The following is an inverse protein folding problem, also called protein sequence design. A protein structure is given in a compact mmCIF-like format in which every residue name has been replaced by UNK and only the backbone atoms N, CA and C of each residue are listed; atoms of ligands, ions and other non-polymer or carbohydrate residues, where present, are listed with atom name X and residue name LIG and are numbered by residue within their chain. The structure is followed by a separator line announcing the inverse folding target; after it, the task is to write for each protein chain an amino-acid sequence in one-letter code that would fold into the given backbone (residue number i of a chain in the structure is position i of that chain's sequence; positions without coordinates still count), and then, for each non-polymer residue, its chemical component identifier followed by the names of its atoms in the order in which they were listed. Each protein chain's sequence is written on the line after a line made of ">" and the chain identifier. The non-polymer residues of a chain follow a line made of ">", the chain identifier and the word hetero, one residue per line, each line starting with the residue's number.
data_IF_806992611213
#
_entry.id   IF_806992611213
#
_cell.length_a   1.000
_cell.length_b   1.000
_cell.length_c   1.000
_cell.angle_alpha   90.00
_cell.angle_beta   90.00
_cell.angle_gamma   90.00
#
_symmetry.space_group_name_H-M   'P 1'
#
loop_
_entity.id
_entity.type
_entity.pdbx_description
1 polymer ?
#
# COMPACT_ATOMS: atom_id res chain seq x y z
N UNK A 1 38.76 58.69 26.21
CA UNK A 1 39.22 57.42 27.38
C UNK A 1 38.26 57.08 27.96
N UNK A 2 38.61 55.96 28.54
CA UNK A 2 38.40 54.35 29.19
C UNK A 2 37.14 54.69 29.53
N UNK A 3 36.50 53.21 29.77
CA UNK A 3 36.36 52.18 30.46
C UNK A 3 35.19 51.11 30.10
N UNK A 4 36.00 50.02 29.35
CA UNK A 4 35.36 48.63 29.38
C UNK A 4 35.11 48.11 30.64
N UNK A 5 34.32 47.39 30.76
CA UNK A 5 34.07 45.79 31.70
C UNK A 5 33.60 46.38 33.15
N UNK A 6 32.32 45.72 32.71
CA UNK A 6 31.97 44.36 33.95
C UNK A 6 30.75 44.00 33.64
N UNK A 7 30.75 42.41 33.29
CA UNK A 7 29.50 41.77 33.74
C UNK A 7 27.99 41.78 32.83
N UNK A 8 28.00 41.06 31.68
CA UNK A 8 27.41 39.86 31.75
C UNK A 8 26.31 39.51 33.16
N UNK A 9 24.81 39.46 32.64
CA UNK A 9 24.07 38.67 32.92
C UNK A 9 22.49 39.28 32.54
N UNK A 10 22.36 38.68 31.40
CA UNK A 10 20.80 39.11 30.91
C UNK A 10 20.35 38.75 29.14
N UNK A 11 20.85 37.53 29.19
CA UNK A 11 20.68 36.89 27.84
C UNK A 11 20.05 35.12 28.09
N UNK A 12 18.64 35.21 28.57
CA UNK A 12 18.31 33.60 28.96
C UNK A 12 17.11 33.91 29.13
N UNK A 13 15.88 34.18 28.52
CA UNK A 13 14.44 33.79 28.26
C UNK A 13 13.90 33.66 27.39
N UNK A 14 12.98 32.34 26.97
CA UNK A 14 12.68 32.30 25.49
C UNK A 14 13.18 31.85 24.68
N UNK A 15 13.63 30.72 24.51
CA UNK A 15 13.70 30.05 23.19
C UNK A 15 13.14 28.75 23.71
N UNK A 16 11.79 28.42 24.02
CA UNK A 16 11.26 27.32 23.98
C UNK A 16 10.69 27.13 22.44
N UNK A 17 11.58 26.02 21.64
CA UNK A 17 11.48 25.60 20.70
C UNK A 17 11.13 24.21 21.27
N UNK A 18 9.31 24.29 21.58
CA UNK A 18 8.71 22.57 21.43
C UNK A 18 9.45 21.36 21.02
N UNK A 19 10.17 20.94 21.22
CA UNK A 19 10.44 19.47 20.40
C UNK A 19 8.64 18.86 20.40
N UNK A 20 8.22 19.13 19.03
CA UNK A 20 6.83 18.49 19.20
C UNK A 20 7.28 17.32 18.27
N UNK A 21 7.52 15.88 19.29
CA UNK A 21 6.77 14.90 18.72
C UNK A 21 5.84 14.70 18.01
N UNK A 22 6.53 14.16 16.54
CA UNK A 22 5.58 13.96 15.50
C UNK A 22 4.87 12.61 15.91
N UNK A 23 3.74 12.90 16.06
CA UNK A 23 2.61 11.99 15.83
C UNK A 23 2.90 10.54 14.72
N UNK A 24 3.03 9.31 15.29
CA UNK A 24 3.31 8.23 14.45
C UNK A 24 2.43 8.12 13.45
N UNK A 25 2.55 8.33 12.17
CA UNK A 25 1.54 7.92 10.77
C UNK A 25 1.05 6.81 11.03
N UNK A 26 2.07 6.00 11.68
CA UNK A 26 1.29 4.44 11.57
C UNK A 26 0.05 4.38 12.42
N UNK A 27 -0.05 4.92 13.97
CA UNK A 27 -0.85 4.56 14.80
C UNK A 27 -2.08 5.77 15.26
N UNK A 28 -1.31 6.55 14.46
CA UNK A 28 -2.01 8.09 14.48
C UNK A 28 -2.06 8.48 16.19
N UNK A 29 -0.63 8.69 16.91
CA UNK A 29 -0.40 8.63 18.31
C UNK A 29 -0.94 7.80 19.24
N UNK A 30 -1.80 6.43 18.52
CA UNK A 30 -2.16 5.18 19.91
C UNK A 30 -0.80 4.30 20.02
N UNK A 31 -0.12 3.98 19.47
CA UNK A 31 1.02 3.28 19.93
C UNK A 31 0.69 1.85 19.63
N UNK A 32 -0.09 1.29 18.70
CA UNK A 32 -0.56 0.19 18.61
C UNK A 32 -1.33 -0.23 17.25
N UNK A 33 -1.44 -1.37 16.69
CA UNK A 33 -1.59 -2.02 15.52
C UNK A 33 -2.46 -2.72 15.91
N UNK A 34 -3.43 -3.72 14.86
CA UNK A 34 -3.98 -4.82 15.23
C UNK A 34 -4.31 -5.50 14.30
N UNK A 35 -4.50 -7.23 14.53
CA UNK A 35 -4.51 -8.12 13.33
C UNK A 35 -5.67 -8.90 14.07
N UNK A 36 -6.67 -9.58 12.64
CA UNK A 36 -7.35 -10.28 13.05
C UNK A 36 -7.05 -11.64 12.28
N UNK A 37 -8.06 -12.44 12.97
CA UNK A 37 -7.82 -14.25 12.35
C UNK A 37 -9.08 -14.56 11.29
N UNK A 38 -8.21 -15.43 10.40
CA UNK A 38 -9.12 -15.44 9.15
C UNK A 38 -9.66 -14.44 8.00
N UNK A 39 -8.98 -13.11 8.57
CA UNK A 39 -8.50 -11.73 7.45
C UNK A 39 -8.03 -10.95 8.11
N UNK A 40 -6.94 -10.91 6.95
CA UNK A 40 -5.73 -10.00 7.26
C UNK A 40 -6.12 -7.94 7.16
N UNK A 41 -5.66 -7.65 8.45
CA UNK A 41 -5.95 -6.49 8.69
C UNK A 41 -5.04 -5.59 8.90
N UNK A 42 -4.72 -4.28 8.73
CA UNK A 42 -3.89 -3.19 9.02
C UNK A 42 -4.48 -1.64 9.11
N UNK A 43 -4.44 -1.07 10.00
CA UNK A 43 -4.79 0.33 10.57
C UNK A 43 -5.75 0.52 11.46
N UNK A 44 -6.83 1.85 11.09
CA UNK A 44 -7.93 1.77 12.40
C UNK A 44 -8.81 2.08 12.22
N UNK A 45 -9.46 1.45 13.36
CA UNK A 45 -10.59 0.61 13.21
C UNK A 45 -11.45 1.29 14.35
N UNK A 46 -12.91 1.76 13.87
CA UNK A 46 -13.56 3.07 14.28
C UNK A 46 -14.57 2.62 15.44
N UNK A 47 -14.42 0.89 15.76
CA UNK A 47 -15.46 0.38 16.24
C UNK A 47 -14.53 -0.13 17.75
N UNK A 48 -15.40 -0.74 18.95
CA UNK A 48 -14.33 -1.20 19.70
C UNK A 48 -15.84 -2.14 20.45
N UNK A 49 -14.75 -3.28 21.12
CA UNK A 49 -15.50 -4.10 21.88
C UNK A 49 -14.69 -4.68 23.03
N UNK A 50 -15.25 -4.82 23.82
CA UNK A 50 -14.71 -5.24 25.33
C UNK A 50 -14.00 -7.01 24.69
N UNK A 51 -12.43 -7.07 25.00
CA UNK A 51 -11.73 -8.19 25.27
C UNK A 51 -12.55 -9.53 26.28
N UNK A 52 -13.41 -10.87 26.18
CA UNK A 52 -13.57 -11.35 27.11
C UNK A 52 -12.81 -12.22 27.87
N UNK A 53 -11.38 -11.81 27.72
CA UNK A 53 -10.38 -12.49 28.20
C UNK A 53 -9.88 -11.81 29.23
N UNK A 54 -9.24 -10.65 29.03
CA UNK A 54 -8.39 -9.02 29.48
C UNK A 54 -9.76 -8.02 29.66
N UNK A 55 -10.44 -7.97 29.48
CA UNK A 55 -11.69 -6.99 29.70
C UNK A 55 -11.00 -5.52 29.49
N UNK A 56 -9.98 -5.87 28.68
CA UNK A 56 -9.66 -4.55 27.84
C UNK A 56 -10.48 -4.11 26.56
N UNK A 57 -10.80 -2.48 26.01
CA UNK A 57 -11.60 -2.29 25.48
C UNK A 57 -10.55 -2.49 23.95
N UNK A 58 -11.04 -3.73 22.75
CA UNK A 58 -9.89 -3.81 22.13
C UNK A 58 -11.21 -3.06 20.60
N UNK A 59 -10.82 -2.77 19.30
CA UNK A 59 -11.17 -2.63 18.44
C UNK A 59 -12.07 -3.84 17.91
N UNK A 60 -13.41 -3.80 17.67
CA UNK A 60 -14.21 -5.03 17.24
C UNK A 60 -13.85 -6.24 15.74
N UNK A 61 -13.49 -7.53 16.55
CA UNK A 61 -12.90 -7.69 15.63
C UNK A 61 -11.93 -8.68 15.64
N UNK A 62 -10.97 -7.85 16.45
CA UNK A 62 -9.59 -8.14 16.58
C UNK A 62 -9.00 -9.05 17.90
N UNK A 63 -8.04 -10.22 17.58
CA UNK A 63 -7.64 -10.90 18.62
C UNK A 63 -5.66 -10.23 19.03
N UNK A 64 -6.06 -9.14 20.23
CA UNK A 64 -5.10 -8.69 20.96
C UNK A 64 -4.52 -8.00 19.90
N UNK A 65 -4.19 -6.03 20.62
CA UNK A 65 -3.10 -5.96 19.85
C UNK A 65 -1.63 -5.63 19.63
N UNK A 66 -1.15 -5.42 18.85
CA UNK A 66 0.58 -5.72 19.11
C UNK A 66 0.69 -3.64 19.10
N UNK A 67 2.51 -4.19 19.39
CA UNK A 67 2.73 -2.69 20.08
C UNK A 67 3.12 -1.79 18.46
N UNK A 68 2.42 -1.39 17.64
CA UNK A 68 3.09 -0.42 16.60
C UNK A 68 4.37 -0.20 16.15
N UNK A 69 5.16 -1.04 15.48
CA UNK A 69 6.25 -1.45 15.36
C UNK A 69 7.15 0.00 15.37
N UNK A 70 6.50 0.70 14.56
CA UNK A 70 7.26 2.74 13.80
C UNK A 70 7.33 3.53 15.16
N UNK A 71 6.76 3.08 16.28
CA UNK A 71 6.98 3.68 17.66
C UNK A 71 7.13 2.64 18.67
N UNK A 72 6.79 1.41 18.46
CA UNK A 72 7.26 0.99 19.62
C UNK A 72 6.61 0.55 20.59
N UNK A 73 5.57 0.81 20.12
CA UNK A 73 4.19 1.23 21.62
C UNK A 73 3.59 2.99 21.63
N UNK A 74 4.53 3.70 21.35
CA UNK A 74 4.86 4.80 22.05
C UNK A 74 4.05 6.28 21.68
N UNK A 75 3.11 5.84 20.34
CA UNK A 75 2.36 6.73 19.92
C UNK A 75 3.05 8.28 18.88
N UNK A 76 4.41 8.73 19.46
CA UNK A 76 4.84 9.01 18.66
C UNK A 76 6.66 9.27 17.91
N UNK A 77 7.12 9.27 17.02
CA UNK A 77 8.15 8.95 16.54
C UNK A 77 9.29 10.55 16.85
N UNK A 78 10.40 10.26 18.18
CA UNK A 78 11.59 10.92 18.64
C UNK A 78 12.13 11.00 17.86
N UNK A 79 12.54 12.28 16.88
CA UNK A 79 13.48 13.00 16.25
C UNK A 79 14.48 12.90 17.28
N UNK A 80 15.69 11.39 16.82
CA UNK A 80 17.04 11.17 17.58
C UNK A 80 18.35 11.99 16.88
N UNK A 81 18.42 13.38 17.67
CA UNK A 81 19.49 13.68 17.73
C UNK A 81 20.48 13.40 18.39
N UNK A 82 21.24 11.73 18.33
CA UNK A 82 21.67 11.10 18.89
C UNK A 82 23.36 11.62 18.72
N UNK A 83 23.98 12.54 19.76
CA UNK A 83 25.13 12.49 19.85
C UNK A 83 25.74 11.14 20.62
N UNK A 84 26.58 10.93 19.98
CA UNK A 84 26.93 9.82 20.91
C UNK A 84 28.56 10.45 21.47
N UNK A 85 28.84 10.06 22.70
CA UNK A 85 30.43 10.09 23.01
C UNK A 85 31.24 8.25 22.39
N UNK A 86 32.21 8.85 21.85
CA UNK A 86 33.22 7.83 21.98
C UNK A 86 33.39 7.01 22.53
N UNK A 87 33.74 5.69 21.32
CA UNK A 87 34.57 4.53 21.41
C UNK A 87 34.76 4.12 20.23
N UNK A 88 36.42 4.50 20.34
CA UNK A 88 36.93 4.68 18.85
C UNK A 88 37.31 3.26 17.95
N UNK A 89 36.73 3.06 16.74
CA UNK A 89 37.62 2.49 15.84
C UNK A 89 37.63 2.89 14.39
N UNK A 90 38.48 3.41 13.79
CA UNK A 90 38.75 3.88 12.67
C UNK A 90 38.44 3.05 11.44
N UNK A 91 37.47 2.98 10.51
CA UNK A 91 38.49 2.78 9.13
C UNK A 91 37.13 3.36 8.32
N UNK A 92 37.19 4.84 7.83
CA UNK A 92 36.63 5.09 6.60
C UNK A 92 35.27 5.01 5.61
N UNK A 93 34.43 6.33 6.16
CA UNK A 93 33.69 6.80 5.10
C UNK A 93 33.50 5.96 3.84
N UNK A 94 32.03 5.80 2.82
CA UNK A 94 30.94 7.02 2.90
C UNK A 94 29.77 6.50 2.58
N UNK A 95 28.80 7.52 2.94
CA UNK A 95 27.36 8.28 2.00
C UNK A 95 26.33 7.05 1.75
N UNK A 96 25.27 6.92 2.24
CA UNK A 96 23.85 5.95 2.00
C UNK A 96 23.27 5.62 2.63
N UNK A 97 22.28 6.36 2.81
CA UNK A 97 20.81 6.16 3.97
C UNK A 97 19.95 6.66 3.15
N UNK A 98 19.31 5.56 2.00
CA UNK A 98 18.07 5.15 1.28
C UNK A 98 18.23 3.88 1.13
N UNK A 99 19.24 3.70 -0.04
CA UNK A 99 19.08 2.24 -0.49
C UNK A 99 19.42 1.19 0.73
N UNK A 100 20.00 1.37 1.68
CA UNK A 100 20.35 0.43 3.37
C UNK A 100 18.91 -0.02 3.65
N UNK A 101 17.95 0.69 3.92
CA UNK A 101 16.77 0.49 3.80
C UNK A 101 16.29 -0.27 2.96
N UNK A 102 15.72 0.08 1.50
CA UNK A 102 15.31 -1.09 0.95
C UNK A 102 15.91 -2.42 0.21
N UNK A 103 17.08 -2.10 0.17
CA UNK A 103 18.61 -3.16 0.67
C UNK A 103 18.02 -4.30 1.72
N UNK A 104 17.74 -3.82 2.58
CA UNK A 104 17.82 -4.62 3.71
C UNK A 104 16.37 -5.63 3.52
N UNK A 105 15.31 -4.71 3.39
CA UNK A 105 13.81 -4.73 3.33
C UNK A 105 14.03 -6.49 1.87
N UNK A 106 14.71 -5.79 0.76
CA UNK A 106 14.63 -6.74 -0.57
C UNK A 106 15.73 -8.05 -0.34
N UNK A 107 16.76 -8.09 0.83
CA UNK A 107 17.44 -8.94 0.99
C UNK A 107 16.45 -9.59 2.45
N UNK A 108 15.65 -9.14 3.04
CA UNK A 108 14.98 -10.04 3.78
C UNK A 108 13.64 -10.75 3.37
N UNK A 109 13.43 -9.82 1.89
CA UNK A 109 12.71 -10.87 1.29
C UNK A 109 13.39 -11.81 0.36
N UNK A 110 14.33 -11.73 -0.25
CA UNK A 110 15.59 -12.13 -0.79
C UNK A 110 15.53 -13.78 -0.10
N UNK A 111 15.91 -13.34 1.31
CA UNK A 111 16.45 -14.51 2.65
C UNK A 111 15.17 -15.23 2.78
N UNK A 112 13.88 -14.81 2.90
CA UNK A 112 12.92 -15.71 3.21
C UNK A 112 12.11 -16.22 1.69
N UNK A 113 13.27 -16.14 0.57
CA UNK A 113 12.95 -17.45 -0.57
C UNK A 113 13.50 -18.54 -0.05
N UNK A 114 15.03 -18.07 0.66
CA UNK A 114 16.11 -19.11 1.21
C UNK A 114 15.50 -19.58 2.42
N UNK A 115 15.40 -19.66 2.73
CA UNK A 115 14.54 -19.93 4.08
C UNK A 115 13.19 -19.67 4.34
N UNK A 116 12.47 -20.84 4.08
CA UNK A 116 11.21 -21.11 4.47
C UNK A 116 10.93 -20.62 5.75
N UNK A 117 10.15 -19.53 5.79
CA UNK A 117 9.98 -18.97 7.42
C UNK A 117 8.94 -19.35 7.98
N UNK A 118 9.03 -20.50 8.32
CA UNK A 118 8.31 -21.61 9.02
C UNK A 118 7.68 -21.16 10.02
N UNK A 119 8.05 -19.92 10.87
CA UNK A 119 7.67 -19.28 12.18
C UNK A 119 6.46 -18.58 12.37
N UNK A 120 5.72 -17.93 11.18
CA UNK A 120 4.19 -17.64 10.98
C UNK A 120 3.48 -18.04 9.94
N UNK A 121 3.67 -19.39 9.57
CA UNK A 121 2.86 -20.14 8.94
C UNK A 121 1.27 -20.57 9.35
N UNK A 122 1.10 -20.82 10.48
CA UNK A 122 0.54 -22.11 11.07
C UNK A 122 -0.05 -21.59 12.25
N UNK A 123 -0.09 -20.14 12.95
CA UNK A 123 -0.61 -19.27 13.41
C UNK A 123 -1.67 -18.43 13.61
N UNK A 124 -2.32 -18.12 12.01
CA UNK A 124 -3.09 -17.03 11.74
C UNK A 124 -3.62 -17.83 10.61
N UNK A 125 -5.24 -18.38 10.58
CA UNK A 125 -6.08 -18.62 9.41
C UNK A 125 -5.91 -17.45 8.06
N UNK A 126 -5.40 -16.74 8.11
CA UNK A 126 -5.78 -15.40 7.45
C UNK A 126 -5.11 -15.54 6.08
N UNK A 127 -4.07 -16.23 5.98
CA UNK A 127 -3.85 -17.08 4.96
C UNK A 127 -4.50 -17.65 4.07
N UNK A 128 -5.42 -17.68 3.10
CA UNK A 128 -5.74 -18.70 2.67
C UNK A 128 -5.24 -20.08 2.07
N UNK A 129 -5.92 -20.52 1.68
CA UNK A 129 -4.78 -22.50 1.19
C UNK A 129 -4.55 -21.98 -0.26
N UNK A 130 -4.35 -20.75 -0.58
CA UNK A 130 -3.82 -20.16 -1.89
C UNK A 130 -2.69 -20.60 -1.64
N UNK A 131 -2.09 -21.04 -2.76
CA UNK A 131 -0.68 -22.03 -2.34
C UNK A 131 0.44 -21.29 -1.89
N UNK A 132 1.34 -22.00 -1.31
CA UNK A 132 2.33 -21.19 -0.80
C UNK A 132 3.52 -20.28 -2.44
N UNK A 133 3.71 -19.12 -2.23
CA UNK A 133 4.62 -18.38 -3.11
C UNK A 133 5.56 -19.37 -3.80
N UNK A 134 5.40 -19.93 -5.15
CA UNK A 134 6.79 -20.36 -5.82
C UNK A 134 7.36 -19.54 -7.02
N UNK A 135 8.29 -19.29 -6.21
CA UNK A 135 9.39 -18.38 -7.63
C UNK A 135 9.80 -18.66 -8.90
N UNK A 136 9.42 -19.95 -8.92
CA UNK A 136 9.27 -20.67 -10.30
C UNK A 136 8.56 -20.23 -11.19
N UNK A 137 6.94 -19.65 -10.43
CA UNK A 137 5.60 -19.02 -11.29
C UNK A 137 6.06 -17.44 -11.54
N UNK A 138 7.06 -16.64 -10.60
CA UNK A 138 7.13 -15.54 -11.10
C UNK A 138 7.60 -14.92 -12.80
N UNK A 139 7.00 -14.17 -13.07
CA UNK A 139 7.37 -13.39 -14.29
C UNK A 139 7.59 -12.15 -14.07
N UNK A 140 9.06 -11.99 -14.69
CA UNK A 140 9.74 -10.87 -14.35
C UNK A 140 9.46 -9.60 -14.94
N UNK A 141 8.86 -8.39 -14.58
CA UNK A 141 8.38 -7.13 -15.36
C UNK A 141 10.08 -6.31 -14.99
N UNK A 142 10.78 -6.35 -15.66
CA UNK A 142 12.37 -5.88 -15.27
C UNK A 142 12.00 -4.88 -15.59
N UNK A 143 11.27 -3.99 -16.71
CA UNK A 143 11.41 -2.77 -17.34
C UNK A 143 10.84 -1.50 -16.64
N UNK A 144 9.53 -2.23 -15.56
CA UNK A 144 8.79 -1.48 -14.77
C UNK A 144 9.98 -0.97 -13.29
N UNK A 145 10.63 -2.60 -13.41
CA UNK A 145 11.49 -2.56 -12.09
C UNK A 145 12.63 -1.50 -11.94
N UNK A 146 12.95 -1.44 -13.31
CA UNK A 146 14.12 -0.68 -13.53
C UNK A 146 13.98 0.92 -13.55
N UNK A 147 12.54 1.20 -14.10
CA UNK A 147 12.06 2.58 -14.30
C UNK A 147 11.38 3.16 -13.00
N UNK A 148 10.99 1.95 -11.92
CA UNK A 148 10.70 2.52 -10.20
C UNK A 148 12.15 2.68 -9.70
N UNK A 149 13.31 2.33 -10.02
CA UNK A 149 14.42 2.57 -9.41
C UNK A 149 14.97 3.80 -9.68
N UNK A 150 15.22 4.33 -11.35
CA UNK A 150 15.27 5.18 -11.86
C UNK A 150 15.13 6.51 -11.45
N UNK A 151 13.11 6.52 -11.52
CA UNK A 151 12.77 7.45 -10.76
C UNK A 151 12.62 7.75 -9.41
N UNK A 152 12.86 6.64 -8.52
CA UNK A 152 12.35 6.44 -6.99
C UNK A 152 11.17 7.17 -6.71
N UNK A 153 10.51 6.48 -7.75
CA UNK A 153 9.17 6.96 -7.09
C UNK A 153 7.72 6.30 -8.00
N UNK A 154 6.90 5.99 -7.42
CA UNK A 154 5.28 5.36 -8.51
C UNK A 154 4.27 6.01 -7.68
N UNK A 155 3.39 6.23 -8.23
CA UNK A 155 2.10 6.68 -8.30
C UNK A 155 0.87 5.75 -8.04
N UNK A 156 0.92 4.97 -9.21
CA UNK A 156 0.01 3.46 -9.28
C UNK A 156 0.42 2.89 -10.51
N UNK A 157 -0.09 1.80 -10.50
CA UNK A 157 0.21 0.76 -11.58
C UNK A 157 -0.49 -0.59 -11.31
N UNK A 158 -0.76 -1.18 -12.53
CA UNK A 158 -1.21 -2.69 -12.61
C UNK A 158 -0.44 -3.63 -13.30
N UNK A 159 -0.66 -4.75 -12.39
CA UNK A 159 0.27 -6.36 -13.64
C UNK A 159 -0.34 -7.37 -13.46
N UNK A 160 -0.16 -7.94 -14.77
CA UNK A 160 -0.96 -9.74 -14.36
C UNK A 160 -0.07 -10.74 -14.19
N UNK A 161 -0.22 -11.62 -13.60
CA UNK A 161 0.98 -12.85 -13.20
C UNK A 161 1.31 -13.58 -14.74
N UNK A 162 1.03 -13.11 -15.81
CA UNK A 162 1.51 -13.47 -17.06
C UNK A 162 2.84 -12.71 -17.75
N UNK A 163 2.57 -11.66 -17.06
CA UNK A 163 3.93 -10.52 -17.27
C UNK A 163 3.58 -9.37 -18.37
N UNK A 164 2.53 -8.87 -18.35
CA UNK A 164 1.99 -7.52 -18.32
C UNK A 164 1.79 -6.58 -17.69
N UNK A 165 2.25 -5.61 -17.67
CA UNK A 165 2.18 -3.99 -16.89
C UNK A 165 2.42 -3.11 -17.17
N UNK A 166 2.21 -2.18 -16.25
CA UNK A 166 2.51 -0.58 -16.33
C UNK A 166 2.69 0.02 -15.06
N UNK A 167 3.19 0.67 -14.85
CA UNK A 167 3.73 1.75 -13.86
C UNK A 167 3.31 3.36 -14.00
N UNK A 168 2.75 3.96 -12.88
CA UNK A 168 2.18 5.20 -13.42
C UNK A 168 3.59 6.29 -12.31
N UNK A 169 3.50 7.36 -13.06
CA UNK A 169 4.49 8.75 -12.22
C UNK A 169 4.15 9.82 -12.84
N UNK A 170 3.75 10.62 -11.97
CA UNK A 170 3.87 11.99 -12.14
C UNK A 170 2.39 12.34 -12.94
N UNK A 171 1.56 11.59 -12.46
CA UNK A 171 -0.25 11.54 -12.72
C UNK A 171 -0.18 10.93 -14.20
N UNK A 172 0.51 11.08 -15.49
CA UNK A 172 0.13 10.80 -16.42
C UNK A 172 1.29 10.21 -17.37
N UNK A 173 2.75 10.16 -16.42
CA UNK A 173 3.94 9.51 -17.30
C UNK A 173 3.82 7.92 -16.73
N UNK A 174 4.34 7.10 -17.87
CA UNK A 174 4.00 5.63 -17.51
C UNK A 174 5.19 4.95 -18.06
N UNK A 175 5.50 3.18 -17.69
CA UNK A 175 6.16 2.52 -18.42
C UNK A 175 5.67 1.63 -18.52
N UNK A 176 5.32 0.42 -19.47
CA UNK A 176 4.83 -0.24 -20.18
C UNK A 176 5.33 -1.77 -20.38
N UNK A 177 5.10 -2.66 -20.20
CA UNK A 177 6.19 -4.11 -20.73
C UNK A 177 4.92 -5.10 -21.02
N UNK A 178 4.59 -5.44 -22.06
CA UNK A 178 4.35 -6.72 -22.57
C UNK A 178 2.65 -6.49 -22.72
N UNK A 179 2.35 -5.04 -22.56
CA UNK A 179 0.75 -5.07 -22.91
C UNK A 179 0.27 -4.77 -23.91
N UNK A 180 -1.40 -5.05 -24.22
CA UNK A 180 -2.05 -5.08 -25.60
C UNK A 180 -1.73 -4.08 -26.41
N UNK A 181 -1.73 -3.88 -27.57
CA UNK A 181 -1.70 -2.33 -28.51
C UNK A 181 -2.58 -1.55 -28.01
N UNK A 182 -3.41 -1.43 -28.16
CA UNK A 182 -4.84 -0.89 -27.95
C UNK A 182 -4.26 -0.45 -26.83
N UNK A 183 -4.46 -0.87 -25.58
CA UNK A 183 -3.93 -0.26 -24.31
C UNK A 183 -2.29 0.91 -24.33
N UNK A 184 -1.93 0.61 -25.20
CA UNK A 184 -0.41 1.13 -25.20
C UNK A 184 -0.97 2.62 -26.01
N UNK A 185 -1.24 2.25 -27.42
CA UNK A 185 -2.19 3.53 -27.95
C UNK A 185 -2.95 4.62 -26.47
N UNK A 186 -3.94 3.74 -26.14
CA UNK A 186 -4.49 4.70 -25.40
C UNK A 186 -3.58 5.34 -23.94
N UNK A 187 -2.51 4.61 -23.65
CA UNK A 187 -2.11 5.12 -22.72
C UNK A 187 -0.83 6.36 -23.50
N UNK A 188 -0.23 6.16 -24.48
CA UNK A 188 0.31 7.55 -25.23
C UNK A 188 -0.64 8.70 -25.63
N UNK A 189 -2.39 8.45 -25.91
CA UNK A 189 -3.25 9.33 -25.80
C UNK A 189 -3.19 10.04 -24.67
N UNK A 190 -3.13 9.48 -23.92
CA UNK A 190 -3.59 9.97 -22.46
C UNK A 190 -2.35 10.69 -22.06
N UNK A 191 -1.36 10.42 -21.84
CA UNK A 191 0.09 10.93 -22.08
C UNK A 191 0.21 12.13 -22.49
N UNK A 192 -0.39 12.05 -23.78
CA UNK A 192 0.09 13.43 -25.07
C UNK A 192 -0.96 14.16 -24.52
N UNK A 193 -1.62 14.19 -24.09
CA UNK A 193 -3.14 14.72 -23.12
C UNK A 193 -3.13 15.49 -21.73
N UNK A 194 -1.65 14.87 -21.47
CA UNK A 194 -1.27 15.58 -19.49
C UNK A 194 -2.98 14.89 -19.05
N UNK A 195 -3.23 13.54 -19.17
CA UNK A 195 -4.76 13.39 -18.97
C UNK A 195 -3.76 12.47 -17.41
N UNK A 196 -4.77 13.29 -15.89
CA UNK A 196 -4.04 11.94 -14.80
C UNK A 196 -4.67 10.86 -14.79
N UNK A 197 -3.86 9.75 -14.52
CA UNK A 197 -4.46 8.38 -14.72
C UNK A 197 -4.61 7.99 -13.21
N UNK A 198 -5.92 7.82 -12.38
CA UNK A 198 -5.97 7.12 -11.35
C UNK A 198 -5.62 5.83 -10.97
N UNK A 199 -5.84 5.08 -11.42
CA UNK A 199 -5.78 3.90 -11.63
C UNK A 199 -5.54 3.24 -13.06
N UNK A 200 -5.23 1.48 -12.82
CA UNK A 200 -4.72 1.15 -14.09
C UNK A 200 -4.74 -0.22 -13.80
N UNK A 201 -5.87 -1.57 -14.48
CA UNK A 201 -5.82 -2.60 -13.69
C UNK A 201 -5.75 -4.06 -14.34
N UNK A 202 -5.17 -5.18 -14.21
CA UNK A 202 -5.21 -6.02 -15.09
C UNK A 202 -5.73 -7.59 -14.41
N UNK A 203 -6.67 -8.45 -14.61
CA UNK A 203 -7.14 -9.52 -14.30
C UNK A 203 -5.27 -10.54 -14.30
N UNK A 204 -5.43 -11.32 -13.84
CA UNK A 204 -4.26 -12.21 -13.18
C UNK A 204 -4.07 -13.12 -14.44
N UNK A 205 -4.80 -13.48 -15.29
CA UNK A 205 -4.29 -13.75 -16.80
C UNK A 205 -3.76 -12.74 -17.98
N UNK A 206 -4.17 -11.38 -17.96
CA UNK A 206 -4.41 -10.39 -18.58
C UNK A 206 -5.03 -10.48 -19.74
N UNK A 207 -6.56 -11.33 -19.07
CA UNK A 207 -7.69 -11.35 -19.97
C UNK A 207 -8.82 -10.31 -19.98
N UNK A 208 -9.18 -9.76 -18.44
CA UNK A 208 -9.69 -8.09 -18.69
C UNK A 208 -8.70 -6.79 -18.10
N UNK A 209 -8.64 -5.71 -18.88
CA UNK A 209 -7.80 -4.47 -18.45
C UNK A 209 -8.68 -3.17 -18.52
N UNK A 210 -8.60 -2.86 -17.13
CA UNK A 210 -8.95 -1.16 -17.16
C UNK A 210 -8.09 -0.11 -16.86
N UNK A 211 -8.11 1.01 -17.77
CA UNK A 211 -7.29 2.45 -17.36
C UNK A 211 -8.33 3.25 -16.87
N UNK A 212 -8.16 4.21 -15.33
CA UNK A 212 -9.33 4.95 -15.51
C UNK A 212 -8.18 6.43 -15.26
N UNK A 213 -8.98 7.27 -15.59
CA UNK A 213 -8.22 8.26 -15.89
C UNK A 213 -9.23 9.91 -15.99
N UNK A 214 -8.65 11.14 -15.62
CA UNK A 214 -9.52 11.90 -15.18
C UNK A 214 -10.57 11.81 -14.05
N UNK A 215 -11.89 12.86 -14.27
CA UNK A 215 -13.17 12.15 -13.44
C UNK A 215 -13.68 11.17 -13.78
N UNK A 216 -13.82 10.83 -15.16
CA UNK A 216 -14.70 10.25 -15.80
C UNK A 216 -14.37 9.51 -16.67
N UNK A 217 -13.05 9.83 -17.42
CA UNK A 217 -12.22 8.96 -18.30
C UNK A 217 -12.05 7.32 -18.08
N UNK A 218 -12.31 6.21 -19.09
CA UNK A 218 -12.13 5.12 -18.30
C UNK A 218 -12.07 4.43 -19.75
N UNK A 219 -10.74 3.59 -19.89
CA UNK A 219 -11.04 2.57 -21.15
C UNK A 219 -10.87 1.25 -20.85
N UNK A 220 -11.58 0.15 -21.32
CA UNK A 220 -11.23 -0.77 -21.12
C UNK A 220 -11.74 -1.80 -21.55
N UNK A 221 -10.96 -3.74 -21.66
CA UNK A 221 -11.60 -4.97 -22.23
C UNK A 221 -12.15 -5.10 -20.88
N UNK A 222 -13.35 -5.60 -20.86
CA UNK A 222 -14.21 -6.30 -19.80
C UNK A 222 -15.19 -6.76 -20.14
N UNK A 223 -15.81 -7.49 -19.12
CA UNK A 223 -17.53 -7.91 -19.31
C UNK A 223 -18.32 -7.00 -19.50
N UNK A 224 -19.73 -6.75 -20.25
CA UNK A 224 -20.20 -6.12 -20.25
C UNK A 224 -21.00 -5.18 -19.18
N UNK A 225 -21.30 -6.20 -18.29
CA UNK A 225 -21.46 -5.81 -16.60
C UNK A 225 -20.32 -4.69 -16.14
N UNK A 226 -19.64 -4.98 -16.63
CA UNK A 226 -18.58 -3.95 -15.98
C UNK A 226 -18.64 -2.46 -16.36
N UNK A 227 -18.79 -2.53 -18.01
CA UNK A 227 -19.39 -1.22 -18.66
C UNK A 227 -20.42 -0.46 -18.31
N UNK A 228 -21.69 -1.29 -18.24
CA UNK A 228 -22.73 -0.88 -17.70
C UNK A 228 -22.39 -0.31 -16.29
N UNK A 229 -21.89 -1.02 -15.04
CA UNK A 229 -21.82 -0.26 -13.82
C UNK A 229 -20.91 1.22 -13.74
N UNK A 230 -19.70 0.84 -15.24
CA UNK A 230 -19.05 2.30 -14.92
C UNK A 230 -19.76 3.29 -15.97
N UNK A 231 -21.09 3.02 -16.87
CA UNK A 231 -21.40 4.16 -17.31
C UNK A 231 -22.84 4.25 -15.88
N UNK A 232 -23.16 3.65 -15.24
CA UNK A 232 -24.21 3.81 -13.93
C UNK A 232 -23.44 5.07 -13.22
N UNK A 233 -22.01 5.16 -12.69
CA UNK A 233 -21.57 5.79 -11.75
C UNK A 233 -21.64 7.39 -12.95
N UNK A 234 -21.42 7.51 -13.90
CA UNK A 234 -20.83 8.11 -14.93
C UNK A 234 -22.34 9.08 -14.95
N UNK A 235 -23.43 8.53 -15.29
CA UNK A 235 -25.18 9.17 -15.51
C UNK A 235 -25.30 9.62 -13.90
N UNK A 236 -24.64 8.93 -12.89
CA UNK A 236 -24.90 9.78 -11.22
C UNK A 236 -23.79 10.75 -10.61
N UNK A 237 -23.35 10.92 -11.51
CA UNK A 237 -22.03 12.00 -11.75
C UNK A 237 -21.21 11.75 -10.75
N UNK A 238 -20.72 10.83 -10.36
CA UNK A 238 -19.92 9.83 -9.69
C UNK A 238 -18.25 9.43 -10.82
N UNK A 239 -17.87 10.80 -10.20
CA UNK A 239 -16.06 9.86 -10.74
C UNK A 239 -15.45 8.60 -10.32
N UNK A 240 -15.17 8.47 -11.40
CA UNK A 240 -14.37 7.05 -11.31
C UNK A 240 -13.09 6.93 -10.26
N UNK A 241 -12.84 6.53 -9.58
CA UNK A 241 -11.53 6.30 -9.00
C UNK A 241 -10.92 5.13 -8.93
N UNK A 242 -11.14 4.04 -8.68
CA UNK A 242 -10.47 2.71 -8.89
C UNK A 242 -11.02 1.21 -9.74
N UNK A 243 -10.87 0.73 -10.17
CA UNK A 243 -11.11 -0.99 -10.81
C UNK A 243 -10.39 -2.22 -10.50
N UNK A 244 -10.57 -3.08 -9.79
CA UNK A 244 -10.66 -4.14 -9.70
C UNK A 244 -11.40 -5.36 -10.56
N UNK A 245 -10.75 -5.86 -11.30
CA UNK A 245 -11.08 -7.27 -11.92
C UNK A 245 -10.69 -8.68 -11.75
N UNK A 246 -11.32 -9.37 -11.97
CA UNK A 246 -10.42 -10.93 -11.95
C UNK A 246 -11.08 -11.78 -13.40
N UNK A 247 -10.53 -12.35 -13.89
CA UNK A 247 -10.47 -13.26 -14.97
C UNK A 247 -11.98 -13.98 -15.60
N UNK A 248 -12.38 -14.22 -14.21
CA UNK A 248 -14.43 -14.76 -14.03
C UNK A 248 -14.59 -13.28 -14.84
N UNK A 249 -14.56 -12.33 -14.93
CA UNK A 249 -15.55 -11.07 -14.96
C UNK A 249 -16.07 -10.43 -13.44
N UNK A 250 -15.40 -11.20 -12.51
CA UNK A 250 -16.08 -10.12 -11.23
C UNK A 250 -14.95 -9.13 -11.03
N UNK A 251 -15.77 -7.76 -10.33
CA UNK A 251 -15.78 -6.74 -10.12
C UNK A 251 -15.65 -6.24 -9.14
N UNK A 252 -15.09 -4.99 -9.14
CA UNK A 252 -14.81 -4.01 -7.41
C UNK A 252 -14.86 -2.39 -8.02
N UNK A 253 -15.63 -2.01 -8.61
CA UNK A 253 -15.68 -0.07 -8.98
C UNK A 253 -15.59 0.82 -7.44
N UNK A 254 -14.91 1.62 -7.97
CA UNK A 254 -14.32 2.22 -6.58
C UNK A 254 -15.27 3.81 -7.09
N UNK A 255 -15.92 4.74 -6.50
CA UNK A 255 -16.00 5.96 -7.19
C UNK A 255 -15.08 6.87 -6.18
N UNK A 256 -15.42 8.47 -6.27
CA UNK A 256 -14.33 9.18 -5.68
C UNK A 256 -14.77 9.69 -4.12
N UNK A 257 -16.17 9.84 -4.08
CA UNK A 257 -17.18 9.47 -3.53
C UNK A 257 -17.32 8.60 -2.24
N UNK A 258 -16.39 7.54 -2.61
CA UNK A 258 -16.17 6.34 -1.59
C UNK A 258 -17.60 5.10 -1.81
N UNK A 259 -18.52 5.52 -2.98
CA UNK A 259 -19.75 4.83 -3.48
C UNK A 259 -18.49 3.46 -4.26
N UNK A 260 -19.12 2.16 -4.03
CA UNK A 260 -18.48 0.65 -4.55
C UNK A 260 -19.97 0.16 -4.79
N UNK A 261 -19.65 -0.09 -6.43
CA UNK A 261 -19.82 -1.15 -6.82
C UNK A 261 -19.27 -2.58 -7.39
N UNK A 262 -19.77 -3.90 -6.85
CA UNK A 262 -18.85 -5.09 -6.97
C UNK A 262 -19.94 -6.45 -7.30
N UNK A 263 -19.37 -7.14 -7.90
CA UNK A 263 -20.37 -8.39 -7.61
C UNK A 263 -20.61 -8.53 -6.46
N UNK A 264 -21.63 -10.22 -6.75
CA UNK A 264 -22.12 -10.57 -5.38
C UNK A 264 -20.73 -11.17 -4.19
N UNK A 265 -20.24 -11.53 -4.79
CA UNK A 265 -19.10 -12.55 -4.34
C UNK A 265 -18.39 -11.81 -3.26
N UNK A 266 -18.22 -9.83 -3.80
CA UNK A 266 -17.06 -9.16 -3.39
C UNK A 266 -18.04 -8.59 -1.88
N UNK A 267 -19.33 -8.67 -2.15
CA UNK A 267 -20.40 -7.85 -1.65
C UNK A 267 -20.26 -7.25 0.49
N UNK A 268 -20.06 -8.80 1.15
CA UNK A 268 -20.09 -8.88 2.15
C UNK A 268 -18.29 -8.55 2.63
N UNK A 269 -16.86 -8.59 2.03
CA UNK A 269 -15.87 -8.44 2.37
C UNK A 269 -15.73 -6.63 2.25
N UNK A 270 -16.32 -5.95 0.93
CA UNK A 270 -16.47 -4.46 0.76
C UNK A 270 -17.14 -3.65 1.96
N UNK A 271 -18.43 -4.83 2.37
CA UNK A 271 -18.83 -4.21 3.20
C UNK A 271 -18.20 -4.17 4.92
N UNK A 272 -17.64 -5.00 5.28
CA UNK A 272 -16.83 -5.56 6.07
C UNK A 272 -15.59 -4.64 6.29
N UNK A 273 -14.84 -3.92 5.31
CA UNK A 273 -13.70 -3.05 5.05
C UNK A 273 -14.32 -1.87 5.20
N UNK A 274 -15.75 -1.45 4.45
CA UNK A 274 -16.20 0.09 4.69
C UNK A 274 -16.14 0.23 6.63
N UNK A 275 -16.97 -0.72 6.68
CA UNK A 275 -17.29 -0.71 8.49
C UNK A 275 -16.07 -0.65 9.18
N UNK A 276 -14.92 -1.43 8.79
CA UNK A 276 -14.06 -0.89 9.96
C UNK A 276 -12.17 0.09 9.44
N UNK A 277 -12.43 0.11 8.45
CA UNK A 277 -11.77 1.16 7.85
C UNK A 277 -12.05 2.31 7.07
N UNK A 278 -13.35 2.39 6.62
CA UNK A 278 -13.79 3.73 5.88
C UNK A 278 -14.01 3.50 4.52
N UNK A 279 -13.93 4.56 3.94
CA UNK A 279 -14.26 4.59 2.22
C UNK A 279 -12.91 3.97 1.63
N UNK A 280 -13.62 3.13 0.60
CA UNK A 280 -12.26 2.27 0.28
C UNK A 280 -11.64 3.23 -1.02
N UNK A 281 -10.70 3.34 -1.26
CA UNK A 281 -9.75 4.77 -2.72
C UNK A 281 -9.59 3.61 -3.37
N UNK A 282 -8.99 2.25 -3.36
CA UNK A 282 -8.35 1.33 -4.56
C UNK A 282 -8.80 0.12 -3.55
N UNK A 283 -9.09 -0.87 -4.90
CA UNK A 283 -9.72 -2.27 -4.68
C UNK A 283 -8.54 -3.22 -5.79
N UNK A 284 -8.07 -4.38 -5.05
CA UNK A 284 -7.03 -5.39 -6.17
C UNK A 284 -7.58 -6.33 -5.59
N UNK A 285 -7.75 -7.40 -7.17
CA UNK A 285 -8.75 -8.49 -7.12
C UNK A 285 -7.78 -9.87 -7.76
N UNK A 286 -7.71 -11.02 -7.39
CA UNK A 286 -7.10 -12.04 -8.08
C UNK A 286 -7.83 -12.91 -8.06
N UNK A 287 -7.47 -14.03 -9.05
CA UNK A 287 -8.09 -15.33 -9.71
C UNK A 287 -8.59 -16.60 -8.83
N UNK A 288 -8.09 -16.50 -7.85
CA UNK A 288 -8.06 -17.25 -6.79
C UNK A 288 -9.08 -16.50 -5.98
N UNK A 289 -9.67 -15.33 -5.88
CA UNK A 289 -10.48 -14.47 -5.14
C UNK A 289 -9.56 -14.03 -3.79
N UNK A 290 -8.25 -13.97 -3.87
CA UNK A 290 -7.83 -12.87 -3.06
C UNK A 290 -8.27 -11.45 -3.30
N UNK A 291 -8.37 -10.73 -2.19
CA UNK A 291 -8.88 -9.07 -2.69
C UNK A 291 -7.62 -8.51 -1.45
N UNK A 292 -7.41 -7.05 -2.00
CA UNK A 292 -7.13 -6.31 -1.47
C UNK A 292 -7.77 -5.15 -1.24
N UNK A 293 -8.37 -4.32 -0.41
CA UNK A 293 -9.03 -3.45 -0.44
C UNK A 293 -8.23 -1.89 0.56
N UNK A 294 -7.21 -0.79 -0.04
CA UNK A 294 -7.19 0.57 0.34
C UNK A 294 -8.09 0.69 0.93
N UNK A 295 -8.56 1.45 1.75
CA UNK A 295 -9.35 2.19 2.97
C UNK A 295 -8.45 3.85 3.50
N UNK A 296 -9.29 4.79 3.70
CA UNK A 296 -9.28 5.72 4.33
C UNK A 296 -8.61 5.79 5.40
N UNK A 297 -8.27 4.59 6.30
CA UNK A 297 -7.91 4.42 7.26
C UNK A 297 -7.24 3.01 8.04
N UNK A 298 -7.15 2.35 6.79
CA UNK A 298 -6.13 0.98 6.65
C UNK A 298 -5.95 0.69 5.57
N UNK A 299 -6.08 -0.63 5.41
CA UNK A 299 -5.89 -1.80 4.11
C UNK A 299 -6.73 -3.33 4.49
N UNK A 300 -7.74 -3.37 4.05
CA UNK A 300 -8.85 -4.81 4.34
C UNK A 300 -7.93 -5.93 3.54
N UNK A 301 -7.72 -6.90 3.93
CA UNK A 301 -7.25 -8.16 2.96
C UNK A 301 -7.94 -9.31 3.45
N UNK A 302 -8.22 -10.62 2.18
CA UNK A 302 -8.18 -11.76 2.42
C UNK A 302 -7.55 -12.54 1.41
N UNK A 303 -7.28 -13.75 1.41
CA UNK A 303 -7.09 -14.45 0.80
C UNK A 303 -5.76 -13.85 -0.22
N UNK A 304 -4.23 -13.45 0.25
CA UNK A 304 -3.73 -12.86 -0.42
C UNK A 304 -2.48 -13.78 -0.09
N UNK A 305 -0.91 -13.61 -0.90
CA UNK A 305 0.38 -14.08 -0.76
C UNK A 305 1.14 -13.79 0.26
N UNK A 306 1.52 -14.53 1.54
CA UNK A 306 2.06 -14.42 2.81
C UNK A 306 3.23 -13.17 1.97
N UNK A 307 3.82 -13.01 1.05
CA UNK A 307 5.17 -12.29 0.87
C UNK A 307 4.35 -10.60 0.67
N UNK A 308 3.10 -10.80 0.09
CA UNK A 308 2.70 -9.16 0.11
C UNK A 308 1.79 -9.43 1.66
N UNK A 309 1.65 -9.86 2.07
CA UNK A 309 0.86 -9.59 4.01
C UNK A 309 2.12 -9.22 4.94
N UNK A 310 3.37 -10.04 4.77
CA UNK A 310 4.62 -9.21 5.53
C UNK A 310 4.95 -7.58 5.42
N UNK A 311 4.83 -7.90 3.95
CA UNK A 311 5.18 -6.43 3.34
C UNK A 311 3.96 -5.15 3.81
N UNK A 312 2.93 -5.53 3.48
CA UNK A 312 1.57 -4.86 3.87
C UNK A 312 1.74 -4.41 5.77
N UNK A 313 2.31 -5.42 6.47
CA UNK A 313 2.54 -5.84 8.35
C UNK A 313 3.85 -4.63 8.44
N UNK A 314 4.24 -4.25 7.49
CA UNK A 314 5.67 -3.46 7.89
C UNK A 314 5.41 -2.21 7.57
N UNK A 315 4.93 -1.68 6.76
CA UNK A 315 4.39 -0.48 6.34
C UNK A 315 4.64 0.26 7.41
N UNK A 316 5.22 2.00 7.28
CA UNK A 316 4.35 3.06 8.77
C UNK A 316 3.72 3.80 7.51
N UNK A 317 3.30 4.11 6.85
CA UNK A 317 2.21 4.22 6.33
C UNK A 317 1.16 3.66 5.34
N UNK A 318 -0.15 4.39 5.34
CA UNK A 318 -1.60 3.81 4.49
C UNK A 318 -1.81 3.69 3.25
N UNK A 319 -1.28 2.46 2.65
CA UNK A 319 -0.89 2.29 1.15
C UNK A 319 -2.14 3.32 0.47
N UNK A 320 -1.94 3.88 -0.55
CA UNK A 320 -3.33 4.12 -1.16
C UNK A 320 -3.51 3.07 -2.69
N UNK A 321 -2.20 2.74 -2.69
CA UNK A 321 -2.55 2.07 -4.00
C UNK A 321 -2.14 0.40 -3.76
N UNK A 322 -3.04 -0.90 -3.66
CA UNK A 322 -2.16 -1.87 -3.44
C UNK A 322 -2.49 -3.20 -4.31
N UNK A 323 -1.87 -3.34 -5.35
CA UNK A 323 -2.15 -4.23 -6.70
C UNK A 323 -1.61 -5.56 -5.92
N UNK A 324 -2.17 -6.61 -6.51
CA UNK A 324 -1.51 -7.77 -6.18
C UNK A 324 -1.77 -8.92 -7.44
N UNK A 325 -0.92 -9.55 -7.58
CA UNK A 325 -1.31 -11.25 -8.75
C UNK A 325 -1.58 -12.27 -7.87
N UNK A 326 -1.94 -13.43 -8.15
CA UNK A 326 -1.86 -14.72 -7.39
C UNK A 326 -0.79 -15.45 -7.24
N UNK A 327 0.06 -15.53 -8.36
CA UNK A 327 1.68 -15.64 -7.94
C UNK A 327 2.61 -14.97 -6.87
N UNK A 328 1.84 -13.76 -5.91
CA UNK A 328 2.58 -12.99 -5.34
C UNK A 328 3.31 -11.71 -5.46
N UNK A 329 3.26 -11.00 -7.18
CA UNK A 329 3.73 -10.05 -7.28
C UNK A 329 2.72 -9.25 -6.60
N UNK A 330 3.47 -8.22 -6.47
CA UNK A 330 2.84 -6.77 -5.22
C UNK A 330 3.33 -5.16 -6.39
N UNK A 331 2.91 -4.37 -6.10
CA UNK A 331 3.35 -3.16 -6.14
C UNK A 331 1.65 -2.44 -4.80
N UNK A 332 2.68 -2.08 -3.79
CA UNK A 332 2.41 -0.84 -2.88
C UNK A 332 2.76 0.76 -2.85
N UNK A 333 2.14 0.69 -2.89
CA UNK A 333 2.29 2.96 -2.77
C UNK A 333 1.36 3.70 -2.46
N UNK A 334 2.16 4.82 -1.50
CA UNK A 334 1.40 6.20 -0.77
C UNK A 334 0.33 6.94 -1.94
N UNK A 335 0.70 6.56 -2.98
CA UNK A 335 0.73 7.62 -4.59
C UNK A 335 1.56 8.62 -4.58
N UNK A 336 2.61 8.93 -4.12
CA UNK A 336 3.84 9.67 -4.29
C UNK A 336 5.30 8.93 -4.01
N UNK A 337 5.84 9.01 -2.62
CA UNK A 337 7.04 8.87 -2.67
C UNK A 337 7.50 7.34 -2.50
N UNK A 338 6.25 6.60 -1.49
CA UNK A 338 6.87 5.32 -1.14
C UNK A 338 6.30 4.80 -2.14
N UNK A 339 6.93 3.55 -2.74
CA UNK A 339 6.23 2.15 -3.28
C UNK A 339 7.66 1.42 -2.71
N UNK A 340 6.68 0.21 -2.71
CA UNK A 340 7.02 -1.23 -2.43
C UNK A 340 6.53 -2.02 -3.51
N UNK A 341 7.96 -2.96 -4.12
CA UNK A 341 6.85 -3.91 -5.41
C UNK A 341 7.77 -4.97 -5.61
N UNK A 342 7.38 -6.07 -6.21
CA UNK A 342 8.24 -7.36 -6.45
C UNK A 342 7.45 -7.65 -7.81
N UNK A 343 7.77 -7.68 -8.66
CA UNK A 343 7.64 -7.76 -10.26
C UNK A 343 8.35 -8.92 -10.64
#
# INVERSE_FOLDING_TARGET
>A
MKSRLFFLFAIFLFANIGLFAQTCTRCHGKGIIYFQYGTGTYGHNNSKKQCPICHQWVPSGVSHSDPCPSCNGRGSIRSTNTNHSSRNNNSSQTNGTFEATQNFILENALNAQLKGYDGFLDQNNCYGNIGKYNPNNHVYLNSLTNKIKELNRCTSGGFSSKGAGVIIFDGYGFQAENVPQELLDQLFEINRNEQTIKDITFSDNGTYWCVVYNINGWFALAPQEVYDQLNSMIDKEIGIRSVALDDFGHYIIVGDDGTVLCSQKYQNIVNEARNKFGKIVCASTTLHGGVVLCCDNGVYFNRISSSVADVLKKLDFIPKVVKISYTGHYLITDGNNYSFYWF
#
